data_IF_531213566871
#
_entry.id   IF_531213566871
#
_cell.length_a   1.000
_cell.length_b   1.000
_cell.length_c   1.000
_cell.angle_alpha   90.00
_cell.angle_beta   90.00
_cell.angle_gamma   90.00
#
_symmetry.space_group_name_H-M   'P 1'
#
loop_
_entity.id
_entity.type
_entity.pdbx_description
1 polymer ?
#
# COMPACT_ATOMS: atom_id res chain seq x y z
N UNK A 1 12.36 -4.68 -9.24
CA UNK A 1 12.24 -3.62 -10.22
C UNK A 1 10.49 -4.58 -10.78
N UNK A 2 10.54 -5.65 -11.00
CA UNK A 2 9.60 -6.45 -11.76
C UNK A 2 8.16 -6.47 -10.58
N UNK A 3 8.95 -7.00 -8.95
CA UNK A 3 7.80 -7.61 -8.51
C UNK A 3 6.78 -6.04 -7.72
N UNK A 4 8.07 -4.46 -7.60
CA UNK A 4 7.36 -3.37 -7.43
C UNK A 4 6.01 -2.78 -8.59
N UNK A 5 6.70 -3.36 -9.74
CA UNK A 5 5.53 -2.80 -11.06
C UNK A 5 4.20 -3.64 -10.53
N UNK A 6 4.51 -4.81 -10.40
CA UNK A 6 3.34 -5.87 -9.83
C UNK A 6 2.35 -5.71 -8.96
N UNK A 7 3.20 -4.70 -7.82
CA UNK A 7 2.27 -4.76 -6.33
C UNK A 7 1.89 -3.01 -6.68
N UNK A 8 2.14 -2.66 -7.87
CA UNK A 8 1.72 -1.35 -8.07
C UNK A 8 0.45 -1.38 -9.02
N UNK A 9 0.25 -2.42 -9.80
CA UNK A 9 -0.54 -2.73 -10.91
C UNK A 9 -1.62 -3.13 -9.55
N UNK A 10 -1.35 -3.81 -8.78
CA UNK A 10 -2.76 -4.84 -8.20
C UNK A 10 -3.09 -3.41 -7.05
N UNK A 11 -2.18 -2.48 -6.60
CA UNK A 11 -2.91 -1.16 -5.59
C UNK A 11 -3.62 -0.66 -6.79
N UNK A 12 -3.46 -0.58 -7.68
CA UNK A 12 -3.98 0.29 -8.97
C UNK A 12 -5.45 -0.35 -9.25
N UNK A 13 -5.70 -2.04 -9.46
CA UNK A 13 -6.88 -2.51 -9.35
C UNK A 13 -7.68 -2.64 -7.88
N UNK A 14 -7.15 -2.45 -7.14
CA UNK A 14 -7.73 -2.25 -5.67
C UNK A 14 -8.16 -0.57 -5.51
N UNK A 15 -7.69 -0.19 -6.16
CA UNK A 15 -8.10 1.22 -6.37
C UNK A 15 -9.54 1.74 -7.02
N UNK A 16 -9.36 1.05 -8.24
CA UNK A 16 -10.58 0.78 -9.39
C UNK A 16 -11.81 0.20 -8.36
N UNK A 17 -11.12 -0.74 -8.18
CA UNK A 17 -12.40 -1.72 -6.99
C UNK A 17 -13.25 -0.75 -6.17
N UNK A 18 -12.45 0.03 -5.24
CA UNK A 18 -12.93 0.98 -4.59
C UNK A 18 -13.59 1.65 -4.79
N UNK A 19 -13.24 2.57 -6.12
CA UNK A 19 -14.27 3.88 -7.29
C UNK A 19 -15.30 3.26 -7.25
N UNK A 20 -15.45 2.14 -8.01
CA UNK A 20 -16.54 0.84 -8.76
C UNK A 20 -17.71 0.85 -7.05
N UNK A 21 -17.27 0.33 -5.94
CA UNK A 21 -18.03 0.56 -4.91
C UNK A 21 -18.41 1.75 -3.74
N UNK A 22 -18.03 2.87 -4.41
CA UNK A 22 -18.03 3.84 -4.05
C UNK A 22 -17.55 4.31 -3.11
N UNK A 23 -16.53 3.86 -2.32
CA UNK A 23 -15.73 3.84 -1.24
C UNK A 23 -14.23 4.76 -1.68
N UNK A 24 -13.97 5.09 -2.65
CA UNK A 24 -13.22 5.76 -3.29
C UNK A 24 -13.65 6.75 -4.12
N UNK A 25 -12.96 7.99 -4.14
CA UNK A 25 -13.29 9.10 -5.16
C UNK A 25 -11.87 8.69 -6.41
N UNK A 26 -12.34 9.63 -7.37
CA UNK A 26 -11.21 9.45 -8.82
C UNK A 26 -9.56 10.40 -8.11
N UNK A 27 -9.85 11.01 -7.17
CA UNK A 27 -8.52 11.26 -6.84
C UNK A 27 -7.27 9.90 -6.10
N UNK A 28 -8.14 9.01 -5.78
CA UNK A 28 -7.36 8.08 -5.28
C UNK A 28 -6.15 8.10 -6.02
N UNK A 29 -6.33 7.77 -7.38
CA UNK A 29 -5.37 7.25 -8.49
C UNK A 29 -3.92 8.37 -8.39
N UNK A 30 -4.43 9.79 -7.59
CA UNK A 30 -3.09 10.41 -8.07
C UNK A 30 -2.06 9.87 -6.45
N UNK A 31 -2.72 9.38 -6.12
CA UNK A 31 -1.48 8.18 -4.75
C UNK A 31 -0.46 7.39 -5.38
N UNK A 32 -1.08 6.70 -6.88
CA UNK A 32 0.02 5.73 -7.13
C UNK A 32 1.27 6.46 -7.62
N UNK A 33 1.65 7.28 -7.54
CA UNK A 33 3.57 7.56 -7.90
C UNK A 33 3.73 7.72 -6.58
N UNK A 34 3.04 7.77 -5.35
CA UNK A 34 3.36 8.43 -3.86
C UNK A 34 3.68 7.21 -3.59
N UNK A 35 3.07 5.97 -3.93
CA UNK A 35 2.79 4.95 -3.11
C UNK A 35 3.93 4.06 -3.91
N UNK A 36 4.67 3.92 -4.78
CA UNK A 36 5.41 3.64 -5.58
C UNK A 36 6.63 3.61 -5.21
N UNK A 37 6.89 4.97 -4.41
CA UNK A 37 7.96 5.77 -3.93
C UNK A 37 7.94 5.38 -2.60
N UNK A 38 7.08 4.82 -1.74
CA UNK A 38 6.57 4.83 -0.25
C UNK A 38 7.57 3.20 -0.22
N UNK A 39 6.75 2.51 -1.52
CA UNK A 39 6.76 1.19 -1.09
C UNK A 39 8.37 0.62 -1.40
N UNK A 40 9.17 1.61 -2.59
CA UNK A 40 10.43 1.43 -2.70
C UNK A 40 11.36 1.42 -1.26
N UNK A 41 10.56 2.91 -1.03
CA UNK A 41 11.61 3.17 0.71
C UNK A 41 11.47 2.04 1.82
N UNK A 42 10.37 1.80 1.51
CA UNK A 42 9.78 0.16 3.11
C UNK A 42 10.72 -0.86 2.53
N UNK A 43 11.42 -1.46 1.13
CA UNK A 43 12.15 -2.40 0.28
C UNK A 43 13.36 -2.38 1.49
N UNK A 44 13.72 -1.77 2.11
CA UNK A 44 15.30 -1.27 2.53
C UNK A 44 14.97 -1.73 3.68
N UNK A 45 13.53 -1.92 4.62
CA UNK A 45 13.50 -2.59 5.48
C UNK A 45 13.14 -4.15 5.89
N UNK A 46 12.89 -4.88 5.05
CA UNK A 46 12.91 -5.87 4.64
C UNK A 46 14.30 -6.55 4.09
N UNK A 47 14.73 -7.50 4.55
CA UNK A 47 15.30 -8.96 4.31
C UNK A 47 15.61 -10.00 4.24
N UNK A 48 16.03 -10.30 3.02
CA UNK A 48 15.70 -12.31 2.50
C UNK A 48 16.05 -12.86 3.73
N UNK A 49 15.38 -13.92 3.48
CA UNK A 49 15.50 -15.28 4.45
C UNK A 49 14.86 -14.85 5.89
N UNK A 50 13.97 -14.06 6.05
CA UNK A 50 12.88 -14.10 7.44
C UNK A 50 11.42 -14.96 6.91
N UNK A 51 11.51 -15.88 7.45
CA UNK A 51 10.45 -16.68 7.12
C UNK A 51 9.21 -16.43 7.97
N UNK A 52 9.00 -15.50 8.62
CA UNK A 52 7.66 -14.90 9.35
C UNK A 52 6.58 -14.28 8.16
N UNK A 53 5.81 -14.72 8.06
CA UNK A 53 4.30 -14.30 6.99
C UNK A 53 4.29 -13.44 7.36
N UNK A 54 3.67 -13.00 8.79
CA UNK A 54 3.25 -11.60 9.24
C UNK A 54 4.33 -10.78 10.45
N UNK A 55 4.56 -9.82 10.15
CA UNK A 55 5.35 -9.01 11.36
C UNK A 55 4.48 -7.59 11.90
N UNK A 56 4.74 -7.70 13.16
CA UNK A 56 4.12 -6.30 13.86
C UNK A 56 4.91 -4.47 12.92
N UNK A 57 5.95 -4.81 12.02
CA UNK A 57 6.36 -3.71 11.47
C UNK A 57 5.66 -3.41 10.09
N UNK A 58 4.86 -4.71 9.59
CA UNK A 58 3.79 -4.66 8.43
C UNK A 58 2.54 -3.59 8.61
N UNK A 59 2.24 -3.56 9.82
CA UNK A 59 1.18 -3.07 10.48
C UNK A 59 1.77 -1.71 10.35
N UNK A 60 2.46 -1.55 11.10
CA UNK A 60 3.47 -0.14 10.97
C UNK A 60 3.24 0.47 9.82
N UNK A 61 4.57 0.19 9.00
CA UNK A 61 3.94 0.61 7.49
C UNK A 61 3.46 0.51 7.02
N UNK A 62 2.05 0.06 6.87
CA UNK A 62 0.73 0.11 6.16
C UNK A 62 0.14 1.58 7.39
N UNK A 63 0.26 1.44 8.25
CA UNK A 63 -0.48 2.76 8.77
C UNK A 63 0.22 4.02 8.64
N UNK A 64 1.71 4.56 8.51
CA UNK A 64 2.75 5.48 8.06
C UNK A 64 2.17 5.64 6.62
N UNK A 65 2.05 5.08 5.52
CA UNK A 65 1.98 5.28 4.49
C UNK A 65 0.67 5.68 3.99
N UNK A 66 -0.71 5.04 4.82
CA UNK A 66 -2.05 5.47 4.74
C UNK A 66 -2.08 6.88 5.38
N UNK A 67 -1.72 7.31 6.31
CA UNK A 67 -0.99 8.59 7.28
C UNK A 67 -0.53 9.19 6.07
N UNK A 68 0.38 8.80 5.37
CA UNK A 68 1.24 10.35 4.29
C UNK A 68 -0.57 10.20 3.45
N UNK A 69 -1.08 9.56 3.17
CA UNK A 69 -2.23 9.42 1.77
C UNK A 69 -3.25 10.52 2.74
N UNK A 70 -3.66 10.26 3.69
CA UNK A 70 -4.80 10.67 4.50
C UNK A 70 -4.34 12.41 4.40
N UNK A 71 -2.93 13.02 4.96
CA UNK A 71 -2.04 14.10 5.11
C UNK A 71 -2.33 14.54 3.13
N UNK A 72 -2.35 13.82 2.11
CA UNK A 72 -2.11 14.42 0.85
C UNK A 72 -3.26 14.58 0.72
N UNK A 73 -4.26 13.93 1.07
CA UNK A 73 -5.96 14.62 1.08
C UNK A 73 -6.45 16.27 1.71
N UNK A 74 -5.47 15.75 2.91
CA UNK A 74 -6.60 16.91 3.68
C UNK A 74 -5.58 18.03 2.92
N UNK A 75 -4.41 17.97 2.50
CA UNK A 75 -3.83 19.50 1.55
C UNK A 75 -4.99 19.86 0.42
N UNK A 76 -5.19 18.15 -0.21
CA UNK A 76 -5.91 18.70 -1.59
C UNK A 76 -7.79 19.19 -1.30
N UNK A 77 -7.84 18.98 0.15
CA UNK A 77 -9.04 19.78 0.92
C UNK A 77 -10.19 18.85 0.53
N UNK A 78 -10.15 17.16 0.71
CA UNK A 78 -11.28 16.14 0.22
C UNK A 78 -11.43 15.80 1.59
N UNK A 79 -12.71 15.92 2.07
CA UNK A 79 -13.22 14.83 3.43
C UNK A 79 -13.31 13.85 3.37
N UNK A 80 -12.47 13.28 4.19
CA UNK A 80 -12.38 11.54 4.41
C UNK A 80 -12.79 10.88 5.85
N UNK A 81 -14.00 9.82 5.13
CA UNK A 81 -14.86 9.40 5.67
C UNK A 81 -13.93 8.10 6.68
N UNK A 82 -14.61 7.31 7.28
CA UNK A 82 -13.76 6.23 7.94
C UNK A 82 -13.70 5.11 7.32
N UNK A 83 -15.30 4.97 6.46
CA UNK A 83 -15.06 3.66 5.68
C UNK A 83 -13.83 4.14 4.59
N UNK A 84 -13.81 5.29 3.88
CA UNK A 84 -12.45 5.80 2.68
C UNK A 84 -11.22 5.17 3.38
N UNK A 85 -10.90 5.57 5.09
CA UNK A 85 -9.30 5.45 5.40
C UNK A 85 -9.63 4.15 6.20
N UNK A 86 -10.48 3.34 6.53
CA UNK A 86 -10.25 1.66 6.31
C UNK A 86 -10.21 1.14 5.42
N UNK A 87 -10.73 1.12 4.01
CA UNK A 87 -10.68 0.20 3.40
C UNK A 87 -9.10 0.69 2.24
N UNK A 88 -8.50 2.30 2.24
CA UNK A 88 -7.77 2.41 1.80
C UNK A 88 -6.44 2.07 2.80
N UNK A 89 -6.61 1.46 4.15
CA UNK A 89 -5.71 0.77 5.00
C UNK A 89 -5.51 -0.50 4.54
N UNK A 90 -6.40 -1.33 4.03
CA UNK A 90 -6.10 -2.49 4.01
C UNK A 90 -5.69 -2.95 2.81
N UNK A 91 -6.32 -1.53 1.22
CA UNK A 91 -5.64 -2.04 0.17
C UNK A 91 -3.91 -2.14 0.72
N UNK A 92 -3.86 -0.90 1.22
CA UNK A 92 -2.31 -0.20 1.53
C UNK A 92 -1.58 -1.77 1.95
N UNK A 93 -2.33 -2.49 2.89
CA UNK A 93 -1.58 -3.57 3.96
C UNK A 93 -1.28 -4.76 3.01
N UNK A 94 -2.25 -4.92 1.87
CA UNK A 94 -2.45 -6.42 0.98
C UNK A 94 -1.43 -5.76 -0.20
N UNK A 95 -1.28 -4.55 -0.13
CA UNK A 95 -0.10 -3.94 -1.53
C UNK A 95 1.28 -4.30 -0.45
N UNK A 96 1.59 -3.78 0.56
CA UNK A 96 2.54 -3.66 1.61
C UNK A 96 3.18 -5.38 1.67
N UNK A 97 2.22 -6.38 1.99
CA UNK A 97 2.48 -7.87 2.07
C UNK A 97 2.73 -8.75 1.00
N UNK A 98 2.09 -8.27 0.16
CA UNK A 98 2.35 -8.98 -0.81
C UNK A 98 3.94 -8.76 -2.05
N UNK A 99 4.12 -7.27 -1.61
CA UNK A 99 5.58 -7.10 -1.79
C UNK A 99 6.60 -7.71 -1.06
N UNK A 100 6.03 -7.14 0.51
CA UNK A 100 7.35 -7.81 1.68
C UNK A 100 7.25 -9.40 1.85
N UNK A 101 6.45 -10.11 1.27
CA UNK A 101 6.67 -11.45 0.87
C UNK A 101 7.53 -12.08 -0.43
N UNK A 102 7.26 -11.32 -1.22
CA UNK A 102 8.05 -11.54 -2.58
C UNK A 102 9.67 -11.11 -2.24
N UNK A 103 9.87 -10.01 -0.88
CA UNK A 103 11.56 -10.10 -0.72
C UNK A 103 11.65 -11.38 0.49
N UNK A 104 10.92 -11.68 1.77
CA UNK A 104 11.41 -12.34 2.58
C UNK A 104 11.87 -14.07 2.15
N UNK A 105 10.69 -14.30 1.22
CA UNK A 105 10.32 -15.64 0.57
C UNK A 105 11.05 -16.24 -0.79
N UNK A 106 12.42 -15.29 -1.42
CA UNK A 106 12.85 -15.00 -2.45
C UNK A 106 13.75 -16.18 -2.69
N UNK A 107 13.97 -16.88 -1.26
CA UNK A 107 14.94 -18.25 -0.95
C UNK A 107 14.53 -19.25 -1.19
N UNK A 108 13.44 -19.95 -1.38
CA UNK A 108 12.73 -21.00 -1.54
C UNK A 108 12.91 -21.70 -2.75
N UNK A 109 13.38 -20.85 -3.25
CA UNK A 109 13.91 -21.33 -4.83
C UNK A 109 14.74 -22.36 -4.99
#
# INVERSE_FOLDING_TARGET
MLTLSITTLFFLLFLFLGNVLQFLNAQAYWMMPIFLLLLWGVSFFYKEANTKSIEGKDFLFTLIITWIFYLCYQLMGFTISKVFFTYYYLVVFLCVELYADSIRFKSLI
#
